data_IF_321439101278
#
_entry.id   IF_321439101278
#
_cell.length_a   1.000
_cell.length_b   1.000
_cell.length_c   1.000
_cell.angle_alpha   90.00
_cell.angle_beta   90.00
_cell.angle_gamma   90.00
#
_symmetry.space_group_name_H-M   'P 1'
#
loop_
_entity.id
_entity.type
_entity.pdbx_description
1 polymer ?
#
# COMPACT_ATOMS: atom_id res chain seq x y z
N UNK A 1 33.76 14.22 34.99
CA UNK A 1 33.53 13.68 33.31
C UNK A 1 31.72 13.86 33.15
N UNK A 2 31.99 14.71 31.97
CA UNK A 2 30.45 15.16 31.58
C UNK A 2 29.81 13.67 31.15
N UNK A 3 28.43 13.54 31.62
CA UNK A 3 27.66 12.44 31.46
C UNK A 3 26.96 12.72 29.96
N UNK A 4 27.45 12.05 28.90
CA UNK A 4 26.62 11.83 27.60
C UNK A 4 25.30 11.47 27.45
N UNK A 5 24.31 12.42 27.42
CA UNK A 5 22.83 12.14 27.32
C UNK A 5 22.84 11.13 26.17
N UNK A 6 22.45 10.20 25.96
CA UNK A 6 21.84 9.34 24.67
C UNK A 6 20.74 9.67 24.33
N UNK A 7 20.52 10.69 23.37
CA UNK A 7 19.62 10.87 22.31
C UNK A 7 18.68 9.55 22.05
N UNK A 8 17.44 9.90 22.40
CA UNK A 8 16.46 8.71 22.63
C UNK A 8 16.29 8.18 20.67
N UNK A 9 16.68 6.97 21.21
CA UNK A 9 15.81 6.70 19.64
C UNK A 9 14.94 6.84 18.91
N UNK A 10 15.05 7.71 17.52
CA UNK A 10 13.95 8.18 16.82
C UNK A 10 13.33 7.22 16.13
N UNK A 11 12.38 6.63 17.18
CA UNK A 11 11.07 5.51 16.54
C UNK A 11 11.43 5.63 14.82
N UNK A 12 11.76 5.75 14.15
CA UNK A 12 11.39 6.04 12.46
C UNK A 12 9.77 5.25 12.64
N UNK A 13 9.08 6.39 12.22
CA UNK A 13 7.82 6.47 12.18
C UNK A 13 7.47 5.39 11.00
N UNK A 14 6.99 4.22 10.82
CA UNK A 14 7.14 3.61 9.54
C UNK A 14 6.18 4.48 8.38
N UNK A 15 7.08 4.26 7.18
CA UNK A 15 6.73 5.01 5.92
C UNK A 15 6.84 3.90 4.61
N UNK A 16 5.68 2.96 4.85
CA UNK A 16 5.58 1.43 4.09
C UNK A 16 5.51 1.58 2.63
N UNK A 17 4.55 2.83 2.06
CA UNK A 17 4.63 3.07 0.33
C UNK A 17 5.34 2.00 -0.56
N UNK A 18 6.71 2.83 -0.64
CA UNK A 18 7.79 2.36 -1.25
C UNK A 18 7.81 0.70 -1.20
N UNK A 19 7.82 -0.12 0.04
CA UNK A 19 7.58 -1.41 0.54
C UNK A 19 6.55 -1.85 -0.03
N UNK A 20 5.58 -1.53 0.08
CA UNK A 20 4.33 -1.93 -0.19
C UNK A 20 3.79 -1.99 -2.31
N UNK A 21 4.71 -1.33 -2.76
CA UNK A 21 4.66 -0.79 -4.14
C UNK A 21 5.92 -2.04 -4.81
N UNK A 22 6.99 -2.15 -4.36
CA UNK A 22 7.92 -3.38 -4.54
C UNK A 22 7.35 -4.77 -3.97
N UNK A 23 6.91 -5.05 -2.67
CA UNK A 23 5.58 -5.95 -2.99
C UNK A 23 4.78 -6.22 -4.07
N UNK A 24 4.23 -5.03 -4.60
CA UNK A 24 3.01 -5.45 -5.49
C UNK A 24 3.78 -6.08 -6.62
N UNK A 25 5.14 -5.24 -7.11
CA UNK A 25 6.14 -6.20 -7.85
C UNK A 25 5.99 -7.49 -7.47
N UNK A 26 7.11 -8.17 -6.82
CA UNK A 26 7.23 -9.20 -6.44
C UNK A 26 5.72 -10.15 -6.14
N UNK A 27 4.73 -9.82 -6.03
CA UNK A 27 3.06 -10.45 -6.58
C UNK A 27 2.69 -10.68 -7.98
N UNK A 28 3.58 -9.75 -8.52
CA UNK A 28 3.20 -9.63 -10.33
C UNK A 28 4.21 -10.74 -10.86
N UNK A 29 5.42 -10.57 -10.30
CA UNK A 29 6.73 -11.61 -10.52
C UNK A 29 6.51 -13.06 -10.34
N UNK A 30 6.15 -13.51 -8.66
CA UNK A 30 5.28 -14.78 -8.61
C UNK A 30 3.98 -15.49 -9.53
N UNK A 31 3.36 -14.31 -10.14
CA UNK A 31 2.54 -15.29 -11.27
C UNK A 31 3.15 -15.82 -12.46
N UNK A 32 4.58 -15.33 -12.94
CA UNK A 32 5.13 -16.68 -13.85
C UNK A 32 5.75 -17.56 -12.85
N UNK A 33 5.71 -17.82 -11.85
CA UNK A 33 6.76 -18.88 -11.12
C UNK A 33 5.50 -20.12 -10.64
N UNK A 34 5.62 -21.02 -10.98
CA UNK A 34 3.95 -21.65 -10.69
C UNK A 34 4.20 -22.31 -9.21
N UNK A 35 3.32 -22.27 -8.03
CA UNK A 35 3.64 -22.73 -7.10
C UNK A 35 2.44 -22.29 -6.24
N UNK A 36 1.85 -23.67 -5.47
CA UNK A 36 0.76 -23.31 -4.65
C UNK A 36 0.80 -23.11 -2.99
N UNK A 37 0.31 -22.49 -2.30
CA UNK A 37 0.58 -22.04 -0.93
C UNK A 37 1.36 -21.15 -0.21
N UNK A 38 2.22 -21.27 0.61
CA UNK A 38 3.11 -20.23 1.44
C UNK A 38 4.56 -20.21 1.39
N UNK A 39 4.90 -19.45 0.93
CA UNK A 39 6.37 -19.66 1.41
C UNK A 39 7.02 -18.53 2.15
N UNK A 40 8.27 -18.75 2.73
CA UNK A 40 8.98 -17.06 3.02
C UNK A 40 9.98 -16.76 2.17
N UNK A 41 10.14 -15.43 2.43
CA UNK A 41 11.52 -14.64 1.27
C UNK A 41 12.33 -14.10 2.62
N UNK A 42 13.64 -13.79 1.53
CA UNK A 42 14.28 -13.27 2.28
C UNK A 42 13.67 -11.16 3.01
N UNK A 43 13.86 -11.33 4.13
CA UNK A 43 13.63 -10.22 4.80
C UNK A 43 13.96 -8.69 4.07
N UNK A 44 13.04 -8.17 4.01
CA UNK A 44 13.04 -6.56 3.10
C UNK A 44 13.19 -5.70 4.15
N UNK A 45 13.84 -4.55 3.90
CA UNK A 45 13.67 -3.52 5.17
C UNK A 45 13.64 -3.96 6.22
N UNK A 46 14.16 -5.30 6.73
CA UNK A 46 13.87 -5.73 8.26
C UNK A 46 12.21 -6.31 8.32
N UNK A 47 11.76 -6.33 7.40
CA UNK A 47 10.88 -6.99 7.72
C UNK A 47 10.71 -8.40 6.81
N UNK A 48 9.55 -9.39 7.91
CA UNK A 48 9.41 -10.60 7.61
C UNK A 48 8.55 -11.02 6.56
N UNK A 49 9.04 -11.21 5.18
CA UNK A 49 7.95 -11.23 4.09
C UNK A 49 7.70 -13.01 3.66
N UNK A 50 6.41 -12.71 3.27
CA UNK A 50 5.43 -14.08 3.14
C UNK A 50 4.72 -13.66 1.75
N UNK A 51 4.88 -14.74 0.78
CA UNK A 51 4.04 -14.99 -0.39
C UNK A 51 3.31 -16.01 -0.17
N UNK A 52 2.28 -15.75 -0.65
CA UNK A 52 1.37 -16.73 -0.59
C UNK A 52 0.07 -16.84 -2.30
N UNK A 53 0.47 -17.60 -2.53
CA UNK A 53 -0.23 -18.05 -4.20
C UNK A 53 -1.23 -19.00 -4.31
N UNK A 54 -2.37 -18.95 -4.68
CA UNK A 54 -3.49 -19.80 -4.75
C UNK A 54 -3.71 -20.03 -5.70
N UNK A 55 -4.01 -20.85 -6.52
CA UNK A 55 -4.48 -21.54 -8.03
C UNK A 55 -6.35 -21.66 -7.93
N UNK A 56 -6.56 -20.75 -8.90
CA UNK A 56 -8.46 -21.02 -8.80
C UNK A 56 -8.95 -21.71 -9.76
N UNK A 57 -10.37 -21.94 -10.24
CA UNK A 57 -10.37 -22.33 -11.35
C UNK A 57 -10.98 -21.36 -12.27
N UNK A 58 -10.77 -20.26 -12.18
CA UNK A 58 -10.55 -19.14 -13.06
C UNK A 58 -9.09 -18.25 -13.13
N UNK A 59 -7.96 -18.94 -12.14
CA UNK A 59 -7.08 -18.17 -12.56
C UNK A 59 -5.88 -18.37 -11.21
N UNK A 60 -5.43 -17.29 -10.97
CA UNK A 60 -4.37 -17.48 -10.11
C UNK A 60 -4.31 -15.98 -9.16
N UNK A 61 -4.23 -16.14 -7.78
CA UNK A 61 -3.56 -14.45 -7.10
C UNK A 61 -2.54 -15.52 -6.25
N UNK A 62 -1.84 -13.71 -5.90
CA UNK A 62 -0.75 -14.15 -5.28
C UNK A 62 -0.86 -12.78 -4.20
N UNK A 63 -0.68 -12.68 -2.79
CA UNK A 63 -0.47 -11.61 -1.74
C UNK A 63 0.98 -11.62 -1.52
N UNK A 64 1.54 -10.84 -1.22
CA UNK A 64 3.21 -10.44 -0.77
C UNK A 64 2.83 -9.70 0.48
N UNK A 65 3.03 -10.19 1.68
CA UNK A 65 2.65 -9.33 3.18
C UNK A 65 4.46 -9.30 3.89
N UNK A 66 4.41 -8.07 4.05
CA UNK A 66 5.60 -7.61 4.85
C UNK A 66 4.90 -7.51 6.13
N UNK A 67 5.86 -8.14 7.89
CA UNK A 67 5.10 -8.43 8.75
C UNK A 67 6.44 -7.82 9.30
N UNK A 68 5.93 -7.26 10.80
CA UNK A 68 7.27 -6.79 12.24
C UNK A 68 7.56 -8.17 12.40
N UNK A 69 8.12 -8.07 13.63
CA UNK A 69 8.56 -9.36 14.31
C UNK A 69 7.77 -9.75 15.66
N UNK A 70 6.78 -8.72 15.66
CA UNK A 70 5.34 -8.77 16.56
C UNK A 70 4.45 -9.52 15.32
N UNK A 71 4.60 -9.84 14.44
CA UNK A 71 3.25 -10.41 13.55
C UNK A 71 2.37 -9.21 12.80
N UNK A 72 2.72 -8.02 12.90
CA UNK A 72 1.87 -6.86 12.40
C UNK A 72 2.16 -7.10 10.88
N UNK A 73 0.75 -6.79 10.71
CA UNK A 73 1.48 -6.32 8.36
C UNK A 73 1.53 -4.93 8.56
N UNK A 74 2.35 -4.49 7.97
CA UNK A 74 2.86 -3.33 7.69
C UNK A 74 3.03 -2.91 5.84
N UNK A 75 2.83 -3.71 5.51
CA UNK A 75 2.46 -3.61 3.35
C UNK A 75 2.26 -4.51 3.18
N UNK A 76 1.47 -4.44 1.81
CA UNK A 76 0.82 -5.97 1.33
C UNK A 76 0.74 -5.26 -0.39
N UNK A 77 1.34 -5.89 -1.37
CA UNK A 77 1.15 -5.93 -2.48
C UNK A 77 0.31 -7.47 -2.74
N UNK A 78 -0.79 -6.82 -3.99
CA UNK A 78 -1.53 -8.15 -4.54
C UNK A 78 -1.41 -8.49 -6.15
N UNK A 79 -1.63 -9.32 -6.61
CA UNK A 79 -1.57 -9.70 -8.07
C UNK A 79 -2.41 -10.80 -8.47
N UNK A 80 -3.02 -10.55 -9.55
CA UNK A 80 -3.78 -11.70 -10.70
C UNK A 80 -3.70 -11.52 -11.04
N UNK A 81 -4.58 -12.81 -12.05
CA UNK A 81 -4.67 -13.12 -13.50
C UNK A 81 -5.47 -14.24 -13.60
N UNK A 82 -6.26 -13.91 -14.76
CA UNK A 82 -7.24 -14.66 -15.01
C UNK A 82 -7.13 -15.37 -16.62
N UNK A 83 -7.61 -16.82 -16.50
CA UNK A 83 -7.02 -17.71 -17.48
C UNK A 83 -5.36 -17.87 -18.32
N UNK A 84 -5.20 -16.85 -18.06
CA UNK A 84 -3.54 -16.61 -18.88
C UNK A 84 -2.86 -15.30 -18.38
N UNK A 85 -1.63 -15.18 -18.28
CA UNK A 85 -0.74 -14.02 -17.64
C UNK A 85 -1.03 -12.73 -18.48
N UNK A 86 -1.48 -12.50 -19.83
CA UNK A 86 -1.83 -11.27 -20.14
C UNK A 86 -3.14 -10.62 -19.62
N UNK A 87 -3.53 -11.14 -18.66
CA UNK A 87 -4.93 -10.67 -18.06
C UNK A 87 -3.98 -10.50 -16.62
N UNK A 88 -2.57 -9.74 -16.16
CA UNK A 88 -2.19 -10.10 -14.72
C UNK A 88 -2.73 -8.18 -14.34
N UNK A 89 -2.87 -8.20 -13.05
CA UNK A 89 -3.23 -6.73 -12.57
C UNK A 89 -2.34 -6.81 -10.68
N UNK A 90 -2.07 -6.00 -11.15
CA UNK A 90 -1.75 -5.84 -9.35
C UNK A 90 -1.92 -4.66 -8.87
N UNK A 91 -1.57 -4.12 -7.24
CA UNK A 91 -2.24 -2.94 -6.65
C UNK A 91 -1.31 -3.45 -5.15
N UNK A 92 -1.09 -2.13 -4.87
CA UNK A 92 -0.73 -2.34 -3.57
C UNK A 92 -2.32 -2.11 -2.35
N UNK A 93 -2.26 -3.21 -1.61
CA UNK A 93 -3.52 -3.67 -0.80
C UNK A 93 -3.31 -2.56 0.62
N UNK A 94 -2.24 -3.14 0.84
CA UNK A 94 -1.76 -2.28 2.72
C UNK A 94 -0.66 -1.37 2.26
N UNK A 95 -0.55 -0.68 3.15
CA UNK A 95 0.87 0.43 3.30
C UNK A 95 0.45 0.97 4.81
N UNK A 96 1.65 1.63 5.71
CA UNK A 96 1.56 2.40 6.79
C UNK A 96 2.52 3.95 6.85
N UNK A 97 1.59 4.47 6.90
CA UNK A 97 2.63 5.83 7.30
C UNK A 97 1.83 6.51 9.04
N UNK A 98 2.95 6.40 9.63
CA UNK A 98 2.39 7.13 11.42
C UNK A 98 2.20 5.57 11.86
N UNK A 99 1.24 5.64 12.82
CA UNK A 99 0.40 5.01 13.49
C UNK A 99 -0.90 4.42 12.28
N UNK A 100 -0.90 5.08 11.33
CA UNK A 100 -2.22 4.69 9.79
C UNK A 100 -1.74 3.90 9.27
N UNK A 101 -2.34 3.34 9.35
CA UNK A 101 -2.61 2.01 7.94
C UNK A 101 -3.57 2.10 6.96
N UNK A 102 -3.21 2.18 5.90
CA UNK A 102 -4.02 2.27 4.78
C UNK A 102 -4.33 1.43 3.99
N UNK A 103 -5.62 1.63 3.71
CA UNK A 103 -6.12 0.31 2.91
C UNK A 103 -6.32 0.56 1.53
N UNK A 104 -6.24 -0.16 0.25
CA UNK A 104 -6.98 0.22 -1.15
C UNK A 104 -8.49 -0.53 -0.74
N UNK A 105 -9.76 0.28 -1.28
CA UNK A 105 -10.94 0.39 -1.41
C UNK A 105 -11.27 -1.00 -1.88
N UNK A 106 -10.98 -1.39 -2.96
CA UNK A 106 -11.27 -2.42 -3.68
C UNK A 106 -11.38 -3.45 -3.14
N UNK A 107 -12.40 -4.80 -3.34
CA UNK A 107 -12.82 -5.74 -2.52
C UNK A 107 -11.90 -6.30 -3.23
N UNK A 108 -11.95 -6.58 -4.82
CA UNK A 108 -11.21 -7.37 -5.70
C UNK A 108 -10.29 -6.45 -6.88
N UNK A 109 -9.35 -7.34 -6.71
CA UNK A 109 -8.56 -6.26 -8.48
C UNK A 109 -9.67 -6.47 -9.63
N UNK A 110 -10.58 -5.44 -10.07
CA UNK A 110 -11.23 -5.56 -10.97
C UNK A 110 -10.90 -5.65 -12.64
N UNK A 111 -11.39 -6.85 -13.38
CA UNK A 111 -11.41 -6.84 -14.81
C UNK A 111 -12.02 -6.14 -15.61
N UNK A 112 -12.13 -5.00 -15.41
CA UNK A 112 -12.71 -4.10 -16.31
C UNK A 112 -12.02 -4.01 -17.71
N UNK A 113 -12.72 -3.73 -18.89
CA UNK A 113 -12.11 -3.44 -19.69
C UNK A 113 -11.61 -1.70 -20.24
N UNK A 114 -12.58 -0.87 -19.40
CA UNK A 114 -12.42 0.32 -19.24
C UNK A 114 -10.78 1.13 -19.89
N UNK A 115 -10.97 2.00 -20.56
CA UNK A 115 -10.11 2.68 -21.55
C UNK A 115 -9.31 3.77 -20.41
N UNK A 116 -10.06 3.71 -19.52
CA UNK A 116 -9.51 5.00 -18.33
C UNK A 116 -9.65 4.33 -16.93
N UNK A 117 -8.17 4.57 -16.84
CA UNK A 117 -8.05 3.67 -15.30
C UNK A 117 -8.73 4.38 -14.30
N UNK A 118 -9.49 3.40 -13.52
CA UNK A 118 -10.40 4.15 -12.73
C UNK A 118 -9.25 4.48 -11.34
N UNK A 119 -9.28 5.74 -10.67
CA UNK A 119 -8.59 6.09 -9.80
C UNK A 119 -8.88 4.98 -8.72
N UNK A 120 -7.01 5.01 -8.57
CA UNK A 120 -6.55 3.98 -7.09
C UNK A 120 -7.49 4.98 -5.80
N UNK A 121 -7.92 4.16 -5.19
CA UNK A 121 -8.32 4.75 -3.65
C UNK A 121 -7.91 3.98 -2.46
N UNK A 122 -7.46 4.91 -1.17
CA UNK A 122 -6.68 4.27 -0.39
C UNK A 122 -7.80 4.73 1.08
N UNK A 123 -8.08 4.21 1.93
CA UNK A 123 -8.75 4.72 3.52
C UNK A 123 -7.69 4.46 4.81
N UNK A 124 -7.63 5.18 5.65
CA UNK A 124 -7.26 4.92 6.72
C UNK A 124 -8.30 5.54 7.81
N UNK A 125 -8.71 5.01 9.13
CA UNK A 125 -8.86 5.12 10.50
C UNK A 125 -8.13 6.19 11.55
N UNK A 126 -7.89 7.18 11.73
CA UNK A 126 -6.99 7.74 12.24
C UNK A 126 -7.55 7.84 13.94
N UNK A 127 -7.01 9.05 14.83
CA UNK A 127 -7.46 9.02 15.92
C UNK A 127 -9.04 9.47 16.07
N UNK A 128 -9.78 10.60 15.44
CA UNK A 128 -10.57 11.47 15.42
C UNK A 128 -11.19 11.76 13.85
N UNK A 129 -10.58 10.80 12.60
CA UNK A 129 -11.03 11.35 11.67
C UNK A 129 -11.05 9.91 10.63
N UNK A 130 -11.57 9.83 10.02
CA UNK A 130 -11.77 9.28 8.79
C UNK A 130 -10.70 10.00 7.71
N UNK A 131 -9.54 8.96 7.11
CA UNK A 131 -8.66 10.13 6.03
C UNK A 131 -9.27 8.77 4.99
N UNK A 132 -9.27 9.32 3.24
CA UNK A 132 -9.07 8.89 2.03
C UNK A 132 -8.14 9.40 1.05
N UNK A 133 -7.62 8.60 0.30
CA UNK A 133 -6.82 9.29 -0.70
C UNK A 133 -7.55 9.12 -2.05
N UNK A 134 -8.08 9.88 -3.28
CA UNK A 134 -8.53 9.47 -3.98
C UNK A 134 -7.50 9.74 -5.19
N UNK A 135 -7.26 8.78 -6.01
CA UNK A 135 -6.41 9.55 -7.62
C UNK A 135 -7.07 10.28 -8.34
N UNK A 136 -6.98 10.92 -9.54
CA UNK A 136 -7.03 10.62 -10.84
C UNK A 136 -6.16 10.84 -11.81
N UNK A 137 -6.62 11.23 -13.05
CA UNK A 137 -5.78 11.24 -14.39
C UNK A 137 -5.67 12.67 -14.55
N UNK A 138 -4.67 13.58 -14.49
CA UNK A 138 -4.65 14.96 -15.39
C UNK A 138 -5.06 14.10 -16.87
N UNK A 139 -5.80 14.86 -17.46
CA UNK A 139 -6.13 14.34 -19.09
C UNK A 139 -5.38 14.88 -19.82
N UNK A 140 -4.46 15.48 -19.94
CA UNK A 140 -3.36 16.52 -20.50
C UNK A 140 -1.82 15.81 -20.45
N UNK A 141 -1.44 15.34 -19.39
CA UNK A 141 -0.70 14.89 -19.15
C UNK A 141 -0.53 13.65 -18.34
N UNK A 142 -1.43 12.74 -18.62
CA UNK A 142 -1.69 11.35 -17.81
C UNK A 142 -1.07 11.39 -16.37
N UNK A 143 -0.66 12.18 -15.61
CA UNK A 143 -0.14 12.45 -14.91
C UNK A 143 -1.54 12.07 -13.38
N UNK A 144 -0.70 11.10 -12.40
CA UNK A 144 -1.47 10.71 -11.39
C UNK A 144 -1.66 11.83 -10.20
N UNK A 145 -2.69 12.89 -10.26
CA UNK A 145 -3.35 13.81 -9.20
C UNK A 145 -3.57 13.52 -7.82
N UNK A 146 -3.40 13.34 -7.11
CA UNK A 146 -3.38 12.72 -5.55
C UNK A 146 -4.59 13.70 -4.62
N UNK A 147 -6.15 13.05 -4.21
CA UNK A 147 -6.65 13.95 -3.77
C UNK A 147 -6.46 13.57 -1.89
N UNK A 148 -6.85 14.18 -1.04
CA UNK A 148 -6.65 14.27 0.20
C UNK A 148 -8.81 14.48 0.74
N UNK A 149 -9.21 14.25 1.23
CA UNK A 149 -10.21 13.79 2.13
C UNK A 149 -10.52 13.41 3.64
N UNK A 150 -10.70 14.36 4.23
CA UNK A 150 -11.06 14.25 5.53
C UNK A 150 -12.58 14.32 6.16
N UNK A 151 -12.63 13.00 7.13
CA UNK A 151 -14.48 13.05 7.12
C UNK A 151 -15.16 13.33 5.88
N UNK A 152 -14.97 12.96 4.76
CA UNK A 152 -15.94 12.61 3.51
C UNK A 152 -15.34 14.63 3.14
N UNK A 153 -14.96 15.82 3.72
CA UNK A 153 -14.46 16.29 2.71
C UNK A 153 -13.32 16.81 1.85
N UNK A 154 -13.17 17.33 0.95
CA UNK A 154 -12.17 17.30 0.11
C UNK A 154 -10.85 18.91 0.26
N UNK A 155 -10.32 18.15 0.92
CA UNK A 155 -8.84 19.40 0.89
C UNK A 155 -8.75 19.55 -0.07
N UNK A 156 -8.12 21.31 -0.20
CA UNK A 156 -7.70 22.16 -1.33
C UNK A 156 -6.36 21.58 -1.92
N UNK A 157 -5.36 21.27 -0.56
CA UNK A 157 -4.10 20.83 -1.21
C UNK A 157 -4.51 20.02 -2.21
N UNK A 158 -3.46 19.57 -3.41
CA UNK A 158 -3.32 18.49 -3.87
C UNK A 158 -1.88 18.24 -3.84
N UNK A 159 -1.56 16.87 -4.40
CA UNK A 159 -0.63 15.64 -3.40
C UNK A 159 0.19 15.18 -5.14
N UNK A 160 0.67 14.86 -5.12
CA UNK A 160 2.20 14.21 -6.35
C UNK A 160 1.96 12.75 -6.16
N UNK A 161 1.47 12.30 -4.91
CA UNK A 161 1.66 10.89 -4.81
C UNK A 161 1.28 10.69 -3.33
N UNK A 162 0.76 9.37 -2.62
CA UNK A 162 0.06 9.05 -1.80
C UNK A 162 0.97 9.22 -0.77
N UNK A 163 2.66 9.05 -0.90
CA UNK A 163 3.21 8.99 0.37
C UNK A 163 2.94 10.51 1.18
N UNK A 164 2.98 11.91 0.22
CA UNK A 164 2.98 13.29 0.82
C UNK A 164 1.96 13.55 1.05
N UNK A 165 0.80 12.61 0.20
CA UNK A 165 -0.49 12.69 1.03
C UNK A 165 -1.13 12.36 2.58
N UNK A 166 -0.23 11.15 2.73
CA UNK A 166 -0.43 10.50 4.10
C UNK A 166 0.68 11.02 5.27
N UNK A 167 1.61 11.27 4.58
CA UNK A 167 2.70 12.50 5.48
C UNK A 167 1.94 13.45 6.16
N UNK A 168 1.47 14.31 5.11
CA UNK A 168 0.59 15.71 5.37
C UNK A 168 -0.87 15.30 6.71
N UNK A 169 -1.37 14.20 6.44
CA UNK A 169 -1.94 13.99 7.23
C UNK A 169 -1.97 13.61 8.74
N UNK A 170 -0.83 12.80 8.47
CA UNK A 170 0.10 12.54 9.92
C UNK A 170 0.69 14.26 10.45
N UNK A 171 0.98 14.86 9.83
CA UNK A 171 1.56 16.24 9.76
C UNK A 171 0.90 17.26 11.20
N UNK A 172 -0.58 16.85 10.38
CA UNK A 172 -1.20 17.80 10.37
C UNK A 172 -2.90 17.56 11.08
N UNK A 173 -3.03 16.51 11.52
CA UNK A 173 -4.07 15.93 11.91
C UNK A 173 -3.71 14.94 12.98
N UNK A 174 -2.62 14.18 12.73
CA UNK A 174 -2.55 13.23 13.93
C UNK A 174 -1.07 13.48 14.88
N UNK A 175 -0.86 14.95 14.34
CA UNK A 175 0.71 15.32 15.13
C UNK A 175 0.28 15.56 16.84
N UNK A 176 0.71 15.00 17.96
CA UNK A 176 0.53 15.39 19.05
C UNK A 176 -0.10 14.62 19.77
N UNK A 177 0.03 12.99 19.79
CA UNK A 177 -0.26 11.77 20.53
C UNK A 177 0.63 11.04 20.12
#
# INVERSE_FOLDING_TARGET
MPKIKTNGAITTTPRTYHLADRLRGIASDTLYREFDGVRERKPIDGYHITVHQVAHVWGRSTHVRAMTDAGQLVAEGEAETVHNIASLRSRIRTFQTGHLTWHHTDGRVVHSHTVIPSGTRFVSIGHAHYYELRSSYDLDTFNPIWHLFVDSQLQERRFAGPTGAADYVIDQYESGR
#
